data_IF_903611580111
#
_entry.id   IF_903611580111
#
_cell.length_a   1.000
_cell.length_b   1.000
_cell.length_c   1.000
_cell.angle_alpha   90.00
_cell.angle_beta   90.00
_cell.angle_gamma   90.00
#
_symmetry.space_group_name_H-M   'P 1'
#
loop_
_entity.id
_entity.type
_entity.pdbx_description
1 polymer ?
#
# COMPACT_ATOMS: atom_id res chain seq x y z
N UNK A 1 -7.26 -17.75 7.18
CA UNK A 1 -6.20 -16.51 7.04
C UNK A 1 -6.29 -15.79 8.30
N UNK A 2 -6.77 -15.46 8.58
CA UNK A 2 -6.63 -14.39 10.43
C UNK A 2 -5.85 -15.08 11.21
N UNK A 3 -5.80 -16.32 11.47
CA UNK A 3 -4.51 -17.07 12.79
C UNK A 3 -3.15 -16.69 12.43
N UNK A 4 -2.65 -16.56 11.14
CA UNK A 4 -1.99 -16.86 10.26
C UNK A 4 -1.33 -15.54 10.17
N UNK A 5 -1.75 -14.01 10.32
CA UNK A 5 -1.54 -13.27 10.65
C UNK A 5 -1.25 -12.57 11.64
N UNK A 6 -2.26 -12.88 12.95
CA UNK A 6 -2.17 -12.30 13.32
C UNK A 6 -0.86 -12.47 14.37
N UNK A 7 0.13 -12.70 14.28
CA UNK A 7 1.72 -12.00 14.81
C UNK A 7 2.66 -10.74 14.51
N UNK A 8 2.01 -10.28 13.46
CA UNK A 8 2.38 -9.59 12.64
C UNK A 8 1.77 -8.21 13.35
N UNK A 9 2.35 -6.72 13.65
CA UNK A 9 2.06 -5.45 14.69
C UNK A 9 1.10 -4.95 13.63
N UNK A 10 1.22 -4.63 12.01
CA UNK A 10 0.52 -4.15 11.12
C UNK A 10 -0.15 -4.82 10.27
N UNK A 11 -0.97 -5.31 8.98
CA UNK A 11 -1.20 -5.81 8.00
C UNK A 11 -1.91 -4.73 7.44
N UNK A 12 -1.72 -4.90 5.96
CA UNK A 12 -2.53 -4.11 5.07
C UNK A 12 -3.10 -5.62 3.98
N UNK A 13 -4.62 -5.64 3.33
CA UNK A 13 -5.10 -6.77 3.01
C UNK A 13 -6.24 -5.97 1.69
N UNK A 14 -5.98 -7.03 0.41
CA UNK A 14 -6.60 -6.87 -0.83
C UNK A 14 -7.51 -7.84 -1.03
N UNK A 15 -8.29 -7.75 -1.77
CA UNK A 15 -9.68 -8.31 -2.40
C UNK A 15 -10.14 -9.13 -1.22
N UNK A 16 -9.93 -8.74 -0.03
CA UNK A 16 -10.92 -9.11 0.65
C UNK A 16 -12.48 -8.47 0.66
N UNK A 17 -13.17 -9.11 -0.27
CA UNK A 17 -14.14 -8.75 -0.63
C UNK A 17 -15.34 -9.62 0.19
N UNK A 18 -15.25 -11.20 0.16
CA UNK A 18 -16.28 -12.17 0.42
C UNK A 18 -15.80 -13.22 1.81
N UNK A 19 -14.57 -12.87 2.30
CA UNK A 19 -13.65 -13.80 3.38
C UNK A 19 -13.51 -12.83 4.21
N UNK A 20 -14.41 -11.36 4.60
CA UNK A 20 -13.73 -10.77 5.53
C UNK A 20 -14.24 -11.22 6.98
N UNK A 21 -15.45 -11.49 7.08
CA UNK A 21 -16.16 -12.67 8.16
C UNK A 21 -14.95 -13.71 8.62
N UNK A 22 -14.59 -14.59 7.67
CA UNK A 22 -13.51 -15.68 8.36
C UNK A 22 -12.07 -15.17 8.35
N UNK A 23 -11.41 -14.14 7.86
CA UNK A 23 -10.19 -13.70 8.23
C UNK A 23 -10.19 -13.29 9.26
N UNK A 24 -11.70 -12.45 9.97
CA UNK A 24 -11.42 -11.63 11.51
C UNK A 24 -12.22 -12.49 12.37
N UNK A 25 -12.91 -13.46 12.06
CA UNK A 25 -13.30 -14.74 12.95
C UNK A 25 -12.17 -14.98 14.10
N UNK A 26 -10.73 -15.44 13.33
CA UNK A 26 -9.88 -15.99 13.77
C UNK A 26 -8.35 -15.08 14.12
N UNK A 27 -8.72 -13.96 13.43
CA UNK A 27 -7.32 -12.73 14.01
C UNK A 27 -7.47 -11.87 15.08
N UNK A 28 -6.30 -11.73 15.52
CA UNK A 28 -6.21 -11.15 17.00
C UNK A 28 -5.65 -9.82 17.34
N UNK A 29 -6.01 -9.09 16.08
CA UNK A 29 -5.75 -7.24 16.06
C UNK A 29 -6.52 -7.05 16.62
N UNK A 30 -6.53 -5.69 17.70
CA UNK A 30 -7.84 -4.72 18.01
C UNK A 30 -8.07 -4.14 17.49
N UNK A 31 -7.45 -3.70 16.22
CA UNK A 31 -8.11 -2.02 15.53
C UNK A 31 -7.82 -2.92 14.13
N UNK A 32 -8.91 -2.55 13.59
CA UNK A 32 -9.31 -3.19 12.28
C UNK A 32 -10.62 -1.95 11.45
N UNK A 33 -9.94 -1.88 10.37
CA UNK A 33 -10.82 -1.27 9.76
C UNK A 33 -12.29 -2.29 9.34
N UNK A 34 -13.88 -1.73 9.03
CA UNK A 34 -14.76 -1.91 8.38
C UNK A 34 -14.21 -2.52 7.33
N UNK A 35 -15.39 -3.48 6.31
CA UNK A 35 -15.44 -3.82 5.29
C UNK A 35 -16.19 -2.95 4.48
N UNK A 36 -16.08 -3.16 3.18
CA UNK A 36 -16.70 -1.91 2.36
C UNK A 36 -17.19 -3.01 1.93
N UNK A 37 -17.86 -3.90 1.47
CA UNK A 37 -18.62 -4.85 1.07
C UNK A 37 -18.14 -5.65 0.08
N UNK A 38 -18.97 -6.62 -1.01
CA UNK A 38 -18.38 -7.51 -1.92
C UNK A 38 -18.65 -6.62 -3.11
N UNK A 39 -17.97 -7.14 -4.27
CA UNK A 39 -18.19 -6.77 -5.60
C UNK A 39 -19.41 -6.39 -6.27
N UNK A 40 -19.70 -5.72 -6.90
CA UNK A 40 -19.01 -4.78 -7.59
C UNK A 40 -18.97 -3.63 -6.40
N UNK A 41 -19.48 -3.06 -5.18
CA UNK A 41 -19.36 -1.95 -4.40
C UNK A 41 -18.27 -1.83 -3.50
N UNK A 42 -17.53 -3.02 -2.87
CA UNK A 42 -16.59 -2.89 -1.87
C UNK A 42 -15.27 -2.82 -2.61
N UNK A 43 -14.01 -2.02 -1.99
CA UNK A 43 -12.75 -2.20 -2.41
C UNK A 43 -12.31 -3.39 -2.32
N UNK A 44 -12.63 -4.01 -1.23
CA UNK A 44 -11.47 -5.12 -0.50
C UNK A 44 -10.33 -4.79 0.66
N UNK A 45 -10.11 -3.16 0.22
CA UNK A 45 -9.19 -2.88 1.05
C UNK A 45 -9.19 -2.74 2.64
N UNK A 46 -8.41 -3.90 3.59
CA UNK A 46 -8.77 -3.86 5.03
C UNK A 46 -7.19 -3.69 6.12
N UNK A 47 -7.15 -2.61 6.73
CA UNK A 47 -6.54 -2.32 7.61
C UNK A 47 -6.48 -3.56 9.42
N UNK A 48 -5.23 -3.99 9.54
CA UNK A 48 -5.26 -4.43 10.76
C UNK A 48 -4.34 -4.24 11.66
N UNK A 49 -4.13 -4.16 12.99
CA UNK A 49 -3.30 -3.54 13.99
C UNK A 49 -3.38 -3.86 15.12
N UNK A 50 -2.11 -4.01 15.89
CA UNK A 50 -2.40 -4.20 17.73
C UNK A 50 -2.04 -2.64 17.69
N UNK A 51 -1.70 -1.74 17.56
CA UNK A 51 -2.21 -0.19 17.56
C UNK A 51 -2.70 0.22 17.39
N UNK A 52 -3.69 1.64 17.87
CA UNK A 52 -4.91 1.90 17.50
C UNK A 52 -4.48 3.46 16.38
N UNK A 53 -6.07 3.01 15.63
CA UNK A 53 -6.26 4.10 15.17
C UNK A 53 -6.73 5.55 14.94
N UNK A 54 -5.64 6.79 14.35
CA UNK A 54 -6.37 8.18 14.68
C UNK A 54 -7.33 8.27 14.28
N UNK A 55 -7.56 7.85 12.65
CA UNK A 55 -8.38 8.17 12.29
C UNK A 55 -9.61 7.51 12.02
N UNK A 56 -9.90 5.97 12.38
CA UNK A 56 -10.80 4.75 12.06
C UNK A 56 -12.22 5.07 11.60
N UNK A 57 -12.80 6.47 12.43
CA UNK A 57 -14.10 6.53 12.09
C UNK A 57 -14.46 7.35 11.19
N UNK A 58 -13.18 7.91 10.11
CA UNK A 58 -13.28 8.97 8.58
C UNK A 58 -12.55 7.94 7.82
N UNK A 59 -12.10 7.11 7.71
CA UNK A 59 -11.48 6.02 6.88
C UNK A 59 -12.25 6.04 5.43
N UNK A 60 -11.38 7.13 4.74
CA UNK A 60 -11.29 7.48 3.29
C UNK A 60 -11.36 5.78 2.59
N UNK A 61 -11.86 5.51 1.58
CA UNK A 61 -11.26 4.95 0.89
C UNK A 61 -11.42 5.68 -1.10
N UNK A 62 -10.21 6.08 -1.12
CA UNK A 62 -10.25 6.99 -2.24
C UNK A 62 -10.04 5.97 -3.65
N UNK A 63 -10.99 6.44 -4.91
CA UNK A 63 -10.88 5.56 -5.76
C UNK A 63 -9.87 6.03 -6.88
N UNK A 64 -9.07 5.45 -7.71
CA UNK A 64 -8.43 5.79 -8.86
C UNK A 64 -9.50 6.26 -10.28
N UNK A 65 -9.03 7.62 -10.70
CA UNK A 65 -9.22 8.68 -11.54
C UNK A 65 -9.26 7.81 -12.83
N UNK A 66 -8.01 7.35 -13.00
CA UNK A 66 -7.90 6.48 -14.31
C UNK A 66 -7.68 4.94 -13.93
N UNK A 67 -8.34 4.04 -15.07
CA UNK A 67 -8.23 2.69 -15.21
C UNK A 67 -8.32 2.31 -16.53
N UNK A 68 -7.76 0.91 -16.30
CA UNK A 68 -8.37 0.39 -18.20
C UNK A 68 -9.40 -0.36 -17.98
N UNK A 69 -9.79 -0.48 -19.33
CA UNK A 69 -11.33 -0.52 -19.87
C UNK A 69 -10.39 -2.24 -20.37
N UNK A 70 -9.38 -2.49 -20.71
CA UNK A 70 -9.37 -3.49 -22.25
C UNK A 70 -9.60 -4.77 -21.78
N UNK A 71 -9.93 -4.99 -20.33
CA UNK A 71 -10.17 -6.31 -19.54
C UNK A 71 -11.37 -6.16 -19.52
N UNK A 72 -11.84 -5.51 -19.50
CA UNK A 72 -13.96 -4.79 -18.82
C UNK A 72 -14.05 -5.09 -17.29
N UNK A 73 -12.79 -5.05 -16.39
CA UNK A 73 -13.16 -5.74 -14.98
C UNK A 73 -12.38 -4.77 -14.05
N UNK A 74 -11.42 -3.82 -14.85
CA UNK A 74 -10.83 -3.38 -13.35
C UNK A 74 -11.35 -1.57 -13.65
N UNK A 75 -11.88 -1.41 -14.37
CA UNK A 75 -12.82 -0.28 -13.88
C UNK A 75 -14.15 -0.38 -13.16
N UNK A 76 -14.72 -1.67 -13.27
CA UNK A 76 -15.92 -2.04 -12.45
C UNK A 76 -15.58 -2.80 -10.86
N UNK A 77 -14.51 -2.99 -10.26
CA UNK A 77 -14.17 -2.89 -9.25
C UNK A 77 -13.36 -1.64 -8.33
N UNK A 78 -13.77 -1.33 -7.46
CA UNK A 78 -13.57 0.12 -7.17
C UNK A 78 -11.95 -0.19 -6.50
N UNK A 79 -11.17 -0.05 -6.91
CA UNK A 79 -9.81 -0.32 -7.00
C UNK A 79 -9.53 0.95 -6.52
N UNK A 80 -8.56 1.10 -5.91
CA UNK A 80 -7.68 2.67 -5.26
C UNK A 80 -7.09 1.78 -3.91
N UNK A 81 -6.78 3.14 -2.81
CA UNK A 81 -6.34 3.12 -1.69
C UNK A 81 -6.95 3.49 -0.19
N UNK A 82 -5.98 3.32 0.71
CA UNK A 82 -6.89 4.53 1.97
C UNK A 82 -5.65 4.40 3.11
N UNK A 83 -5.86 5.43 3.77
CA UNK A 83 -4.90 5.82 4.50
C UNK A 83 -5.35 5.71 5.91
N UNK A 84 -4.92 5.07 6.71
CA UNK A 84 -5.09 4.71 8.14
C UNK A 84 -3.65 5.25 9.10
N UNK A 85 -3.76 6.14 10.21
CA UNK A 85 -3.42 6.92 10.55
C UNK A 85 -2.71 5.48 11.78
N UNK A 86 -1.58 5.24 12.06
CA UNK A 86 -1.41 4.16 13.27
C UNK A 86 -0.56 5.22 14.28
N UNK A 87 -1.08 5.08 15.39
CA UNK A 87 -0.59 5.75 16.72
C UNK A 87 0.04 4.62 17.55
N UNK A 88 1.81 4.65 17.50
CA UNK A 88 2.63 3.09 17.71
C UNK A 88 3.08 3.68 19.00
N UNK A 89 3.41 5.43 19.70
CA UNK A 89 3.62 5.62 20.74
C UNK A 89 2.85 6.96 21.23
N UNK A 90 2.54 7.46 22.37
CA UNK A 90 2.12 8.53 22.51
C UNK A 90 2.29 9.84 21.62
N UNK A 91 1.47 10.77 20.97
CA UNK A 91 1.86 11.80 20.01
C UNK A 91 2.84 10.94 18.52
N UNK A 92 3.22 9.41 18.55
CA UNK A 92 3.73 9.35 17.39
C UNK A 92 3.01 8.91 16.55
N UNK A 93 2.75 9.11 15.73
CA UNK A 93 1.93 8.37 14.44
C UNK A 93 2.83 7.82 13.32
N UNK A 94 2.33 6.76 12.30
CA UNK A 94 2.66 6.61 11.20
C UNK A 94 1.20 6.32 10.26
N UNK A 95 1.36 6.96 9.19
CA UNK A 95 0.88 6.97 8.04
C UNK A 95 0.40 5.82 7.26
N UNK A 96 0.03 4.63 7.59
CA UNK A 96 -0.01 4.01 6.74
C UNK A 96 -1.26 3.46 5.64
N UNK A 97 -0.50 3.34 4.13
CA UNK A 97 -0.84 3.87 2.75
C UNK A 97 -1.39 1.97 2.57
N UNK A 98 -2.55 1.51 2.06
CA UNK A 98 -3.09 0.61 1.94
C UNK A 98 -3.85 0.84 0.14
N UNK A 99 -3.25 -0.05 -0.84
CA UNK A 99 -3.18 0.07 -2.19
C UNK A 99 -3.43 -1.30 -2.41
N UNK A 100 -4.72 -0.82 -3.75
CA UNK A 100 -4.66 -2.00 -5.18
C UNK A 100 -4.65 -1.26 -6.52
N UNK A 101 -3.63 -1.28 -7.14
CA UNK A 101 -3.39 -0.45 -8.36
C UNK A 101 -4.02 -1.49 -9.64
N UNK A 102 -4.21 -0.69 -10.89
CA UNK A 102 -4.85 -1.66 -12.07
C UNK A 102 -3.60 -2.91 -12.68
N UNK A 103 -4.78 -3.80 -12.86
CA UNK A 103 -3.96 -5.07 -13.19
C UNK A 103 -3.71 -5.27 -14.64
N UNK A 104 -3.62 -6.27 -15.00
CA UNK A 104 -3.15 -6.54 -16.53
C UNK A 104 -1.35 -6.29 -16.73
N UNK A 105 -1.60 -6.32 -17.94
CA UNK A 105 0.01 -6.42 -18.88
C UNK A 105 -0.23 -5.35 -19.95
N UNK A 106 -1.17 -4.79 -20.56
CA UNK A 106 -1.00 -4.41 -21.70
C UNK A 106 -0.42 -3.22 -21.76
N UNK A 107 -0.43 -1.79 -22.39
CA UNK A 107 0.36 -0.84 -22.35
C UNK A 107 -0.42 0.23 -21.57
N UNK A 108 -2.11 -0.32 -21.61
CA UNK A 108 -3.31 0.94 -21.22
C UNK A 108 -3.06 0.38 -19.61
N UNK A 109 -3.00 -0.79 -19.12
CA UNK A 109 -2.97 -1.45 -17.88
C UNK A 109 -1.81 -0.61 -17.28
N UNK A 110 -0.19 -0.68 -18.41
CA UNK A 110 0.33 0.19 -17.19
C UNK A 110 0.63 1.50 -17.32
N UNK A 111 0.18 2.17 -18.26
CA UNK A 111 -0.42 3.74 -18.23
C UNK A 111 -1.46 3.92 -16.63
N UNK A 112 -2.48 3.28 -16.73
CA UNK A 112 -3.31 3.37 -15.52
C UNK A 112 -2.55 3.26 -14.66
N UNK A 113 -1.69 1.96 -14.22
CA UNK A 113 -0.98 1.89 -13.07
C UNK A 113 0.15 2.70 -12.86
N UNK A 114 0.33 3.87 -13.74
CA UNK A 114 1.24 4.95 -13.40
C UNK A 114 0.48 6.23 -13.42
N UNK A 115 -0.54 6.43 -13.73
CA UNK A 115 -1.53 7.22 -13.38
C UNK A 115 -1.59 6.93 -11.73
N UNK A 116 -2.31 5.96 -11.24
CA UNK A 116 -2.67 5.56 -9.95
C UNK A 116 -1.57 5.88 -9.08
N UNK A 117 -0.55 5.64 -9.19
CA UNK A 117 0.49 5.64 -7.94
C UNK A 117 1.24 7.16 -7.99
N UNK A 118 0.95 8.02 -9.35
CA UNK A 118 0.80 9.52 -9.27
C UNK A 118 -0.22 9.75 -8.39
N UNK A 119 -1.46 9.79 -8.73
CA UNK A 119 -2.51 10.16 -7.76
C UNK A 119 -2.27 9.63 -5.92
N UNK A 120 -1.90 8.70 -5.91
CA UNK A 120 -1.12 8.10 -4.82
C UNK A 120 0.07 9.50 -4.03
N UNK A 121 0.61 9.50 -4.89
CA UNK A 121 2.17 10.32 -4.86
C UNK A 121 1.34 12.02 -4.46
N UNK A 122 0.91 12.27 -4.92
CA UNK A 122 -0.17 13.48 -4.97
C UNK A 122 -0.95 13.64 -3.49
N UNK A 123 -1.88 12.75 -3.03
CA UNK A 123 -2.32 12.66 -1.89
C UNK A 123 -1.61 12.49 -1.09
N UNK A 124 -0.62 11.41 -0.48
CA UNK A 124 0.40 11.74 0.22
C UNK A 124 1.04 12.92 0.71
N UNK A 125 1.40 13.62 -0.94
CA UNK A 125 1.81 15.11 -0.23
C UNK A 125 0.83 16.07 0.16
N UNK A 126 -0.26 15.63 -0.06
CA UNK A 126 -1.22 16.65 0.56
C UNK A 126 -1.96 16.07 2.33
N UNK A 127 -1.84 14.80 2.44
CA UNK A 127 -2.39 14.55 3.69
C UNK A 127 -1.48 14.20 4.71
N UNK A 128 -0.05 13.37 4.58
CA UNK A 128 0.76 13.20 5.30
C UNK A 128 1.19 14.12 6.48
N UNK A 129 1.11 15.36 6.12
CA UNK A 129 1.78 16.38 7.31
C UNK A 129 3.10 16.29 7.44
N UNK A 130 3.96 15.47 7.23
CA UNK A 130 5.41 15.41 7.42
C UNK A 130 5.51 14.38 8.47
N UNK A 131 4.51 13.01 8.28
CA UNK A 131 4.24 12.39 9.27
C UNK A 131 5.59 11.11 8.31
N UNK A 132 5.51 9.67 9.52
CA UNK A 132 6.71 8.68 8.55
C UNK A 132 5.43 7.80 8.17
N UNK A 133 5.74 7.59 6.56
CA UNK A 133 4.83 6.97 5.80
C UNK A 133 5.16 5.11 5.76
N UNK A 134 4.52 4.40 5.42
CA UNK A 134 4.47 3.39 5.54
C UNK A 134 3.37 2.79 3.86
N UNK A 135 3.91 2.28 2.78
CA UNK A 135 3.47 2.05 1.62
C UNK A 135 2.92 0.77 1.24
N UNK A 136 2.14 -0.38 1.50
CA UNK A 136 1.81 -1.73 1.36
C UNK A 136 0.16 -2.13 0.44
N UNK A 137 0.83 -2.78 0.16
CA UNK A 137 -0.32 -3.12 -1.54
C UNK A 137 0.03 -3.90 -2.79
N UNK A 138 -0.86 -4.00 -3.19
CA UNK A 138 -0.78 -4.61 -4.29
C UNK A 138 -0.55 -3.93 -5.65
N UNK A 139 0.60 -3.50 -6.01
CA UNK A 139 1.04 -2.72 -6.84
C UNK A 139 0.70 -2.91 -8.59
N UNK A 140 0.37 -4.19 -8.46
CA UNK A 140 0.30 -5.09 -9.73
C UNK A 140 1.84 -4.81 -11.04
N UNK A 141 2.83 -4.00 -10.35
CA UNK A 141 3.85 -3.85 -11.03
C UNK A 141 5.19 -4.73 -11.49
N UNK A 142 5.95 -4.48 -11.63
CA UNK A 142 7.47 -5.22 -12.29
C UNK A 142 7.86 -4.49 -12.59
N UNK A 143 9.35 -4.54 -12.06
CA UNK A 143 10.65 -3.59 -12.39
C UNK A 143 11.06 -4.34 -13.43
N UNK A 144 10.92 -5.16 -14.05
CA UNK A 144 10.88 -5.51 -15.32
C UNK A 144 10.38 -4.86 -16.90
N UNK A 145 9.16 -4.45 -16.54
CA UNK A 145 8.33 -3.56 -17.31
C UNK A 145 8.26 -2.14 -17.27
N UNK A 146 8.80 -1.46 -18.41
CA UNK A 146 8.98 -0.28 -19.08
C UNK A 146 8.25 0.95 -18.26
N UNK A 147 7.04 0.77 -18.21
CA UNK A 147 5.86 1.71 -18.11
C UNK A 147 5.29 1.54 -16.67
N UNK A 148 5.84 0.56 -15.78
CA UNK A 148 5.46 0.74 -14.37
C UNK A 148 6.78 1.35 -13.80
N UNK A 149 5.76 2.53 -12.86
CA UNK A 149 6.36 3.31 -12.30
C UNK A 149 6.78 3.62 -10.87
N UNK A 150 7.17 2.37 -10.25
CA UNK A 150 6.44 2.29 -8.92
C UNK A 150 8.45 2.94 -8.56
N UNK A 151 9.23 2.52 -9.34
CA UNK A 151 10.56 3.03 -8.45
C UNK A 151 10.63 4.92 -8.73
N UNK A 152 9.80 5.30 -9.71
CA UNK A 152 9.90 6.74 -9.84
C UNK A 152 8.82 7.49 -8.41
N UNK A 153 7.72 6.85 -8.34
CA UNK A 153 7.13 6.71 -6.51
C UNK A 153 8.26 7.08 -5.05
N UNK A 154 8.86 5.89 -5.51
CA UNK A 154 9.82 6.18 -4.71
C UNK A 154 11.00 7.07 -4.18
N UNK A 155 11.16 7.55 -5.96
CA UNK A 155 12.02 8.28 -5.68
C UNK A 155 11.59 10.04 -5.44
N UNK A 156 10.29 9.98 -6.07
CA UNK A 156 9.65 11.30 -5.59
C UNK A 156 9.11 11.46 -4.06
N UNK A 157 9.05 10.49 -3.65
CA UNK A 157 8.57 10.96 -2.02
C UNK A 157 10.05 10.73 -1.21
N UNK A 158 11.16 9.99 -1.15
CA UNK A 158 12.50 10.53 -0.82
C UNK A 158 13.01 11.49 -1.25
N UNK A 159 13.05 12.39 -2.50
CA UNK A 159 13.13 13.99 -2.84
C UNK A 159 12.17 15.20 -2.30
N UNK A 160 11.18 14.23 -1.94
CA UNK A 160 9.93 15.57 -0.59
C UNK A 160 10.45 15.16 0.41
N UNK A 161 10.77 14.59 0.71
CA UNK A 161 11.09 13.85 2.30
C UNK A 161 12.58 13.51 2.85
N UNK A 162 13.32 14.95 2.67
CA UNK A 162 14.73 14.52 3.18
C UNK A 162 14.66 14.07 4.09
N UNK A 163 15.48 12.41 4.67
CA UNK A 163 15.61 11.88 6.08
C UNK A 163 14.66 10.86 6.19
N UNK A 164 13.53 11.03 5.66
CA UNK A 164 12.33 9.51 5.41
C UNK A 164 12.33 8.57 4.86
N UNK A 165 12.37 7.62 5.53
CA UNK A 165 12.06 6.28 4.80
C UNK A 165 10.89 5.71 4.06
N UNK A 166 10.51 5.44 3.16
CA UNK A 166 10.04 4.86 2.64
C UNK A 166 9.73 3.37 2.28
N UNK A 167 8.86 2.48 2.61
CA UNK A 167 8.95 0.76 2.60
C UNK A 167 7.75 0.85 1.79
N UNK A 168 7.82 -0.24 0.50
CA UNK A 168 6.79 -0.51 0.08
C UNK A 168 7.16 -1.75 -0.13
N UNK A 169 5.82 -2.58 0.81
CA UNK A 169 5.95 -4.12 0.75
C UNK A 169 4.62 -4.83 0.20
N UNK A 170 5.60 -5.45 -0.70
CA UNK A 170 4.23 -6.43 -1.69
C UNK A 170 4.47 -7.86 -1.54
N UNK A 171 3.28 -8.27 -0.72
CA UNK A 171 3.24 -9.77 -0.18
C UNK A 171 3.06 -10.62 -1.69
N UNK A 172 4.20 -11.18 -2.23
CA UNK A 172 3.86 -11.82 -3.68
C UNK A 172 3.80 -13.55 -3.20
N UNK A 173 2.82 -13.88 -2.35
CA UNK A 173 2.44 -15.01 -2.32
C UNK A 173 3.07 -16.35 -3.34
N UNK A 174 4.12 -16.85 -2.26
CA UNK A 174 5.12 -17.79 -3.32
C UNK A 174 4.20 -19.08 -4.06
N UNK A 175 4.63 -18.54 -5.24
CA UNK A 175 5.36 -20.47 -5.77
C UNK A 175 6.37 -20.12 -5.84
N UNK A 176 6.91 -21.21 -5.01
CA UNK A 176 9.01 -21.01 -4.78
C UNK A 176 9.34 -21.00 -3.78
N UNK A 177 10.30 -21.57 -3.01
CA UNK A 177 10.58 -21.45 -1.35
C UNK A 177 12.02 -20.69 -1.63
N UNK A 178 12.01 -20.01 -0.47
CA UNK A 178 13.64 -18.65 -0.32
C UNK A 178 13.39 -17.35 -1.21
N UNK A 179 13.58 -16.72 -0.60
CA UNK A 179 13.92 -15.88 0.59
C UNK A 179 13.28 -14.13 0.78
N UNK A 180 12.66 -14.06 1.94
CA UNK A 180 12.40 -13.06 2.17
C UNK A 180 13.14 -12.21 2.60
N UNK A 181 13.98 -11.43 1.62
CA UNK A 181 15.02 -10.25 1.36
C UNK A 181 14.21 -9.20 1.45
N UNK A 182 13.32 -8.07 3.29
CA UNK A 182 13.61 -6.87 2.70
C UNK A 182 14.40 -6.30 2.26
N UNK A 183 14.28 -5.35 0.79
CA UNK A 183 15.29 -4.47 0.56
C UNK A 183 15.19 -3.20 0.43
N UNK A 184 16.16 -2.93 1.84
CA UNK A 184 15.69 -1.52 1.95
C UNK A 184 16.50 -0.61 0.58
N UNK A 185 15.83 -0.23 -0.58
CA UNK A 185 16.39 0.92 -1.22
C UNK A 185 16.95 2.03 -0.96
N UNK A 186 18.24 2.28 -1.09
CA UNK A 186 19.10 3.35 0.13
C UNK A 186 19.63 4.18 -1.02
N UNK A 187 19.31 5.71 -1.24
CA UNK A 187 20.00 6.59 -2.29
C UNK A 187 21.60 5.97 -1.96
N UNK A 188 22.55 6.28 -3.24
CA UNK A 188 23.53 6.23 -3.63
C UNK A 188 24.40 7.96 -3.09
N UNK A 189 24.23 8.26 -1.99
CA UNK A 189 24.73 9.75 -1.58
C UNK A 189 25.44 9.95 0.11
N UNK A 190 26.39 9.15 0.07
CA UNK A 190 27.41 10.00 0.98
C UNK A 190 28.65 9.44 0.81
N UNK A 191 29.60 9.48 -0.38
CA UNK A 191 31.47 9.33 0.07
C UNK A 191 31.99 10.19 0.71
N UNK A 192 32.20 9.87 1.77
CA UNK A 192 32.66 10.46 3.00
C UNK A 192 33.93 9.84 2.57
N UNK A 193 35.19 10.76 1.95
CA UNK A 193 36.92 10.76 2.13
C UNK A 193 37.02 10.81 3.31
N UNK A 194 37.80 9.38 4.00
CA UNK A 194 38.76 9.65 4.74
C UNK A 194 40.35 9.41 3.96
N UNK A 195 40.81 10.66 4.29
CA UNK A 195 41.99 11.39 3.98
C UNK A 195 42.50 11.47 5.88
N UNK A 196 44.06 10.87 5.82
CA UNK A 196 44.88 10.65 7.38
C UNK A 196 45.45 11.91 7.41
#
# INVERSE_FOLDING_TARGET
MGKRISGWDIINVQDDFNYHANLYSQNKHEYRTPTSGGVPLGSGLNTLSHFPFTNAMNLERVTWNECSNFDNADCKTPMGFTLVEVEIAEGVTIDIYNLHTDAGVTNADQKARAANLQQLSDYMTENSGGNAEIVMGDTNTRYTRELDTIASLYRSRISQMPGSSMFVVEYLPKRVPTLSRVKQLTSPTSARSWTR
#
